data_IF_028343426086
#
_entry.id   IF_028343426086
#
_cell.length_a   1.000
_cell.length_b   1.000
_cell.length_c   1.000
_cell.angle_alpha   90.00
_cell.angle_beta   90.00
_cell.angle_gamma   90.00
#
_symmetry.space_group_name_H-M   'P 1'
#
loop_
_entity.id
_entity.type
_entity.pdbx_description
1 polymer ?
#
# COMPACT_ATOMS: atom_id res chain seq x y z
N UNK A 1 -13.03 33.55 -46.73
CA UNK A 1 -11.94 32.61 -46.11
C UNK A 1 -12.74 31.25 -46.25
N UNK A 2 -11.73 30.40 -47.01
CA UNK A 2 -11.52 28.83 -47.14
C UNK A 2 -10.80 28.30 -45.68
N UNK A 3 -11.43 27.39 -45.05
CA UNK A 3 -11.51 26.93 -43.62
C UNK A 3 -10.19 25.83 -43.92
N UNK A 4 -9.01 25.86 -43.14
CA UNK A 4 -7.78 24.50 -43.23
C UNK A 4 -8.67 23.85 -42.34
N UNK A 5 -7.78 22.59 -43.45
CA UNK A 5 -8.45 20.65 -42.48
C UNK A 5 -8.19 20.85 -41.27
N UNK A 6 -8.68 20.56 -40.02
CA UNK A 6 -8.02 19.87 -39.19
C UNK A 6 -7.67 18.64 -38.89
N UNK A 7 -6.94 18.06 -38.47
CA UNK A 7 -5.97 16.51 -38.41
C UNK A 7 -6.43 16.04 -37.07
N UNK A 8 -6.97 14.74 -37.30
CA UNK A 8 -7.50 14.09 -35.96
C UNK A 8 -6.70 13.87 -35.39
N UNK A 9 -7.06 14.00 -33.73
CA UNK A 9 -5.86 13.64 -32.41
C UNK A 9 -5.56 12.10 -32.75
N UNK A 10 -4.38 11.61 -31.76
CA UNK A 10 -4.11 10.11 -31.78
C UNK A 10 -4.92 9.27 -31.14
N UNK A 11 -5.70 8.29 -31.24
CA UNK A 11 -6.75 7.58 -30.86
C UNK A 11 -5.51 6.81 -29.71
N UNK A 12 -5.63 6.61 -28.01
CA UNK A 12 -5.46 5.99 -27.11
C UNK A 12 -5.49 4.18 -27.70
N UNK A 13 -4.45 3.69 -27.35
CA UNK A 13 -4.38 1.82 -27.50
C UNK A 13 -4.82 1.03 -27.10
N UNK A 14 -6.09 1.26 -26.32
CA UNK A 14 -7.25 0.20 -25.74
C UNK A 14 -8.36 -0.08 -26.55
N UNK A 15 -7.96 0.33 -28.18
CA UNK A 15 -9.38 0.15 -28.66
C UNK A 15 -9.11 -1.43 -29.32
N UNK A 16 -7.80 -1.48 -29.59
CA UNK A 16 -7.42 -3.04 -30.30
C UNK A 16 -7.69 -4.43 -29.82
N UNK A 17 -8.41 -4.24 -28.91
CA UNK A 17 -8.62 -5.57 -28.39
C UNK A 17 -10.14 -6.09 -28.91
N UNK A 18 -10.31 -7.55 -29.57
CA UNK A 18 -11.39 -7.43 -30.58
C UNK A 18 -12.15 -8.75 -29.34
N UNK A 19 -13.68 -8.24 -29.13
CA UNK A 19 -14.47 -8.75 -28.34
C UNK A 19 -14.36 -10.69 -28.13
N UNK A 20 -14.11 -11.16 -28.36
CA UNK A 20 -14.35 -12.89 -28.71
C UNK A 20 -13.28 -14.30 -28.15
N UNK A 21 -12.24 -13.28 -27.50
CA UNK A 21 -10.92 -14.07 -27.26
C UNK A 21 -11.23 -14.50 -24.81
N UNK A 22 -12.11 -14.56 -24.95
CA UNK A 22 -12.38 -15.52 -23.78
C UNK A 22 -13.52 -16.16 -23.67
N UNK A 23 -13.97 -17.78 -23.82
CA UNK A 23 -14.87 -18.17 -22.99
C UNK A 23 -14.84 -19.71 -22.30
N UNK A 24 -14.40 -19.28 -21.04
CA UNK A 24 -14.08 -20.81 -19.91
C UNK A 24 -14.91 -22.10 -20.42
N UNK A 25 -15.02 -23.20 -20.59
CA UNK A 25 -15.12 -24.27 -20.22
C UNK A 25 -16.44 -24.47 -19.19
N UNK A 26 -17.41 -25.17 -19.73
CA UNK A 26 -18.73 -25.31 -18.44
C UNK A 26 -17.73 -26.73 -17.56
N UNK A 27 -18.14 -26.40 -15.97
CA UNK A 27 -17.57 -27.83 -15.51
C UNK A 27 -19.09 -29.04 -15.51
N UNK A 28 -18.25 -30.24 -15.82
CA UNK A 28 -19.64 -31.36 -15.20
C UNK A 28 -20.06 -31.89 -13.92
N UNK A 29 -21.22 -32.52 -13.99
CA UNK A 29 -21.00 -32.91 -12.80
C UNK A 29 -20.82 -33.96 -11.78
N UNK A 30 -20.83 -33.99 -10.48
CA UNK A 30 -19.72 -35.35 -9.56
C UNK A 30 -21.19 -35.84 -9.48
N UNK A 31 -21.12 -37.44 -9.49
CA UNK A 31 -21.56 -38.71 -9.29
C UNK A 31 -21.53 -38.50 -7.67
N UNK A 32 -22.62 -38.59 -7.35
CA UNK A 32 -22.81 -38.95 -5.36
C UNK A 32 -22.86 -40.23 -5.23
N UNK A 33 -21.97 -40.76 -3.97
CA UNK A 33 -22.23 -42.08 -3.84
C UNK A 33 -22.06 -42.18 -2.28
N UNK A 34 -23.62 -41.43 -1.98
CA UNK A 34 -23.61 -42.13 -0.06
C UNK A 34 -23.49 -43.48 0.45
N UNK A 35 -23.14 -43.73 1.67
CA UNK A 35 -23.79 -44.50 2.47
C UNK A 35 -24.03 -44.33 3.83
N UNK A 36 -25.19 -44.49 4.46
CA UNK A 36 -25.44 -44.52 5.70
C UNK A 36 -24.59 -45.01 6.84
N UNK A 37 -25.33 -44.50 7.75
CA UNK A 37 -25.49 -45.43 9.50
C UNK A 37 -24.33 -46.11 10.45
N UNK A 38 -24.14 -45.36 11.52
CA UNK A 38 -24.19 -46.01 12.87
C UNK A 38 -24.29 -46.84 13.86
N UNK A 39 -24.08 -46.78 15.19
CA UNK A 39 -23.09 -46.58 15.92
C UNK A 39 -22.46 -47.35 17.05
N UNK A 40 -21.57 -47.18 17.73
CA UNK A 40 -20.90 -47.66 18.50
C UNK A 40 -19.83 -46.77 19.85
N UNK A 41 -20.60 -46.89 20.65
CA UNK A 41 -20.16 -46.84 22.71
C UNK A 41 -18.43 -46.69 23.21
N UNK A 42 -18.88 -46.15 23.41
CA UNK A 42 -18.12 -46.04 25.18
C UNK A 42 -17.19 -46.52 25.78
N UNK A 43 -16.08 -45.32 26.38
CA UNK A 43 -15.10 -45.44 27.45
C UNK A 43 -14.13 -46.04 27.71
N UNK A 44 -13.34 -46.11 28.42
CA UNK A 44 -12.46 -44.83 28.82
C UNK A 44 -10.66 -44.99 29.00
N UNK A 45 -10.38 -43.66 29.29
CA UNK A 45 -9.12 -42.96 29.94
C UNK A 45 -8.28 -43.91 31.11
N UNK A 46 -6.77 -44.47 30.91
CA UNK A 46 -6.32 -44.47 32.26
C UNK A 46 -5.00 -43.25 32.11
N UNK A 47 -5.37 -42.73 33.23
CA UNK A 47 -4.31 -41.56 34.32
C UNK A 47 -3.34 -42.59 34.20
N UNK A 48 -2.15 -42.05 34.33
CA UNK A 48 -1.22 -42.01 35.03
C UNK A 48 -0.14 -40.42 35.28
N UNK A 49 0.28 -40.39 36.48
CA UNK A 49 0.92 -38.75 36.62
C UNK A 49 2.60 -39.26 37.26
N UNK A 50 3.10 -38.12 37.25
CA UNK A 50 4.46 -38.13 38.49
C UNK A 50 5.41 -37.55 37.74
N UNK A 51 5.65 -36.46 37.41
CA UNK A 51 7.14 -35.64 38.13
C UNK A 51 7.16 -36.41 39.92
N UNK A 52 8.57 -36.27 39.74
CA UNK A 52 9.60 -34.90 39.90
C UNK A 52 11.00 -34.75 39.72
N UNK A 53 11.61 -33.48 39.66
CA UNK A 53 12.97 -33.07 40.18
C UNK A 53 14.18 -33.01 39.20
N UNK A 54 14.74 -32.10 39.29
CA UNK A 54 16.74 -32.23 39.42
C UNK A 54 17.64 -31.38 38.99
N UNK A 55 17.93 -30.70 40.29
CA UNK A 55 18.64 -29.31 40.06
C UNK A 55 20.02 -29.29 39.08
N UNK A 56 20.85 -28.15 39.04
CA UNK A 56 21.73 -27.95 39.27
C UNK A 56 22.80 -27.66 37.73
N UNK A 57 22.88 -25.88 38.13
CA UNK A 57 24.41 -25.62 37.94
C UNK A 57 25.33 -25.68 37.00
N UNK A 58 25.34 -24.22 36.27
CA UNK A 58 26.84 -23.70 36.01
C UNK A 58 27.42 -24.19 35.19
N UNK A 59 28.05 -23.33 33.93
CA UNK A 59 29.03 -22.86 33.47
C UNK A 59 29.15 -21.69 32.20
N UNK A 60 30.23 -20.66 33.17
CA UNK A 60 30.39 -19.59 32.07
C UNK A 60 31.62 -20.00 31.19
N UNK A 61 31.43 -19.49 29.92
CA UNK A 61 32.57 -18.68 29.13
C UNK A 61 32.40 -18.30 28.04
N UNK A 62 33.00 -16.80 28.08
CA UNK A 62 33.58 -16.24 26.78
C UNK A 62 32.74 -15.81 25.47
N UNK A 63 32.65 -14.57 25.75
CA UNK A 63 32.76 -13.44 24.59
C UNK A 63 33.96 -13.52 23.75
N UNK A 64 33.58 -13.47 22.06
CA UNK A 64 34.00 -13.37 22.02
C UNK A 64 33.16 -11.76 20.51
N UNK A 65 33.87 -10.72 20.94
CA UNK A 65 33.86 -9.56 19.60
C UNK A 65 34.32 -9.96 18.73
N UNK A 66 33.79 -9.52 17.56
CA UNK A 66 34.91 -9.31 16.33
C UNK A 66 34.46 -7.63 15.47
N UNK A 67 35.25 -6.99 16.08
CA UNK A 67 35.84 -5.58 15.50
C UNK A 67 36.22 -6.03 14.14
N UNK A 68 35.63 -5.56 13.21
CA UNK A 68 35.75 -5.33 11.89
C UNK A 68 35.86 -4.06 11.75
N UNK A 69 37.21 -3.30 11.66
CA UNK A 69 37.54 -1.88 11.79
C UNK A 69 38.02 -1.55 10.42
N UNK A 70 37.38 -0.93 9.15
CA UNK A 70 38.22 -0.76 7.89
C UNK A 70 38.43 0.57 8.01
N UNK A 71 39.97 1.12 7.72
CA UNK A 71 40.44 2.51 7.59
C UNK A 71 40.17 2.97 6.36
N UNK A 72 38.97 3.94 6.54
CA UNK A 72 39.27 5.27 5.72
C UNK A 72 40.82 5.84 5.64
N UNK A 73 41.36 6.35 4.19
CA UNK A 73 42.29 7.25 4.17
C UNK A 73 41.70 8.67 4.03
N UNK A 74 41.51 9.63 4.97
CA UNK A 74 41.48 10.93 5.04
C UNK A 74 43.00 11.61 4.65
N UNK A 75 43.05 12.48 3.41
CA UNK A 75 44.13 13.85 3.37
C UNK A 75 44.06 14.45 2.32
N UNK A 76 43.31 15.53 3.14
CA UNK A 76 43.30 17.13 2.27
C UNK A 76 44.36 17.47 1.81
N UNK A 77 43.70 18.89 1.10
CA UNK A 77 45.22 19.16 0.71
C UNK A 77 44.74 20.36 -0.50
N UNK A 78 44.09 21.61 -0.47
CA UNK A 78 44.37 22.81 -1.49
C UNK A 78 45.42 22.97 -2.23
N UNK A 79 45.31 23.31 -3.40
CA UNK A 79 46.25 23.97 -4.26
C UNK A 79 45.84 24.91 -5.11
N UNK A 80 45.24 26.30 -5.33
CA UNK A 80 44.49 26.84 -6.06
C UNK A 80 45.85 27.34 -7.12
N UNK A 81 46.09 27.16 -8.34
CA UNK A 81 46.99 27.20 -9.45
C UNK A 81 46.50 28.62 -10.45
N UNK A 82 47.52 29.56 -10.29
CA UNK A 82 47.45 30.81 -10.58
C UNK A 82 47.04 31.08 -12.10
N UNK A 83 46.72 31.23 -13.00
CA UNK A 83 46.39 31.73 -14.39
C UNK A 83 47.42 32.49 -14.91
N UNK A 84 48.60 31.78 -16.46
CA UNK A 84 49.35 32.67 -16.61
C UNK A 84 49.40 32.26 -17.90
N UNK A 85 49.65 32.87 -18.51
CA UNK A 85 49.11 33.92 -20.05
C UNK A 85 49.24 32.72 -21.31
N UNK A 86 48.17 33.28 -21.93
CA UNK A 86 47.89 32.76 -23.16
C UNK A 86 49.32 33.39 -24.55
N UNK A 87 49.31 32.31 -25.58
CA UNK A 87 50.21 32.39 -26.24
C UNK A 87 49.51 33.82 -27.62
N UNK A 88 50.45 34.99 -27.47
CA UNK A 88 50.47 36.03 -28.04
C UNK A 88 49.90 35.59 -30.10
N UNK A 89 48.82 36.86 -30.26
CA UNK A 89 48.53 36.78 -31.55
C UNK A 89 49.77 37.08 -32.62
N UNK A 90 50.20 36.32 -33.61
CA UNK A 90 50.70 36.96 -34.76
C UNK A 90 49.91 37.03 -35.41
N UNK A 91 50.34 38.70 -35.94
CA UNK A 91 49.52 39.33 -36.99
C UNK A 91 49.73 38.57 -38.45
N UNK A 92 48.65 37.64 -39.07
CA UNK A 92 48.57 37.92 -40.06
C UNK A 92 47.73 38.65 -40.55
N UNK A 93 48.55 39.68 -42.12
CA UNK A 93 48.16 40.67 -42.67
C UNK A 93 46.78 40.00 -43.51
N UNK A 94 45.64 41.20 -43.33
CA UNK A 94 44.47 41.04 -44.38
C UNK A 94 44.80 41.44 -45.73
N UNK A 95 45.09 40.67 -46.58
CA UNK A 95 45.43 40.98 -47.95
C UNK A 95 44.29 40.62 -48.82
N UNK A 96 43.54 41.44 -49.96
CA UNK A 96 42.25 41.24 -50.61
C UNK A 96 41.94 40.32 -51.39
N UNK A 97 40.99 39.25 -50.74
CA UNK A 97 40.48 38.31 -51.76
C UNK A 97 39.88 38.45 -52.93
N UNK A 98 40.82 37.93 -53.97
CA UNK A 98 40.30 37.78 -55.25
C UNK A 98 39.31 36.51 -55.79
N UNK A 99 39.38 36.00 -56.36
CA UNK A 99 37.36 35.17 -56.47
C UNK A 99 37.82 33.84 -56.14
N UNK A 100 36.72 33.63 -55.17
CA UNK A 100 36.23 31.89 -54.70
C UNK A 100 36.69 31.09 -55.65
N UNK A 101 37.42 30.33 -55.83
CA UNK A 101 37.59 28.62 -56.09
C UNK A 101 36.67 27.74 -55.41
N UNK A 102 36.24 26.62 -55.80
CA UNK A 102 35.44 25.65 -55.29
C UNK A 102 35.96 24.98 -54.06
N UNK A 103 35.71 25.26 -52.77
CA UNK A 103 36.34 24.84 -51.73
C UNK A 103 36.90 23.61 -52.03
N UNK A 104 38.03 23.32 -51.17
CA UNK A 104 38.55 22.09 -51.71
C UNK A 104 38.32 20.79 -50.73
N UNK A 105 37.66 19.37 -51.04
CA UNK A 105 37.72 18.28 -49.98
C UNK A 105 37.99 18.08 -48.95
N UNK A 106 38.79 18.51 -48.96
CA UNK A 106 39.93 18.30 -47.41
C UNK A 106 39.49 19.61 -46.63
N UNK A 107 38.99 20.59 -46.90
CA UNK A 107 38.76 21.87 -45.90
C UNK A 107 36.96 21.35 -45.75
N UNK A 108 36.67 20.50 -46.49
CA UNK A 108 35.09 20.75 -46.15
C UNK A 108 34.90 18.94 -45.08
N UNK A 109 35.73 18.18 -45.18
CA UNK A 109 36.16 17.25 -44.40
C UNK A 109 36.47 17.83 -42.83
N UNK A 110 37.62 18.57 -42.79
CA UNK A 110 37.56 19.11 -41.57
C UNK A 110 37.00 19.86 -40.86
N UNK A 111 35.62 20.35 -41.86
CA UNK A 111 34.52 21.14 -40.72
C UNK A 111 33.41 19.95 -40.13
N UNK A 112 33.50 18.86 -40.91
CA UNK A 112 32.60 17.97 -40.16
C UNK A 112 32.42 17.92 -39.20
N UNK A 113 33.47 18.08 -38.70
CA UNK A 113 33.43 17.90 -36.58
C UNK A 113 33.04 19.44 -36.15
N UNK A 114 32.71 20.65 -36.72
CA UNK A 114 32.59 21.80 -36.35
C UNK A 114 31.07 21.71 -36.61
N UNK A 115 30.60 20.99 -37.98
CA UNK A 115 28.92 21.04 -38.33
C UNK A 115 28.36 20.32 -37.88
N UNK A 116 28.65 18.84 -37.31
CA UNK A 116 27.97 17.81 -36.24
C UNK A 116 28.25 18.66 -34.66
N UNK A 117 28.96 19.94 -34.22
CA UNK A 117 28.16 20.48 -33.11
C UNK A 117 27.66 21.85 -33.21
N UNK A 118 27.17 22.14 -34.56
CA UNK A 118 26.53 23.18 -35.00
C UNK A 118 27.02 24.59 -34.85
N UNK A 119 28.43 24.42 -34.92
CA UNK A 119 29.72 25.49 -34.56
C UNK A 119 30.24 25.95 -36.51
N UNK A 120 29.65 25.67 -37.00
CA UNK A 120 29.90 26.13 -38.28
C UNK A 120 28.77 27.43 -38.66
N UNK A 121 29.77 28.74 -39.25
CA UNK A 121 29.20 29.85 -39.89
C UNK A 121 27.73 29.58 -41.19
N UNK A 122 26.74 30.39 -41.09
CA UNK A 122 25.53 29.43 -42.13
C UNK A 122 26.27 29.13 -43.68
N UNK A 123 27.32 29.74 -43.75
CA UNK A 123 27.92 29.86 -45.45
C UNK A 123 28.62 28.50 -45.32
N UNK A 124 29.50 28.13 -44.16
CA UNK A 124 30.07 27.07 -43.98
C UNK A 124 29.10 26.08 -44.00
N UNK A 125 28.09 25.68 -43.49
CA UNK A 125 27.13 24.83 -43.32
C UNK A 125 26.14 24.46 -44.44
N UNK A 126 25.93 25.94 -45.34
CA UNK A 126 25.41 25.30 -46.78
C UNK A 126 26.86 24.48 -47.46
N UNK A 127 27.85 24.77 -47.42
CA UNK A 127 28.60 24.80 -48.43
C UNK A 127 28.91 23.16 -48.04
N UNK A 128 29.19 22.72 -46.85
CA UNK A 128 29.20 21.29 -46.14
C UNK A 128 28.04 20.38 -46.69
N UNK A 129 26.84 20.99 -46.09
CA UNK A 129 25.85 20.41 -46.72
C UNK A 129 25.27 19.80 -48.47
N UNK A 130 26.07 20.33 -49.04
CA UNK A 130 25.84 21.05 -50.66
C UNK A 130 26.81 19.33 -50.87
N UNK A 131 28.09 19.44 -50.00
CA UNK A 131 29.06 18.65 -50.19
C UNK A 131 28.62 16.82 -49.74
N UNK A 132 27.90 17.00 -48.58
CA UNK A 132 27.45 15.66 -48.37
C UNK A 132 26.31 14.81 -49.40
N UNK A 133 25.76 15.78 -49.82
CA UNK A 133 24.97 15.45 -50.77
C UNK A 133 25.66 14.55 -52.19
N UNK A 134 27.01 14.92 -52.04
CA UNK A 134 28.05 14.42 -53.41
C UNK A 134 28.60 13.50 -52.97
N UNK A 135 29.24 13.47 -51.70
CA UNK A 135 30.56 12.79 -51.04
C UNK A 135 29.72 11.45 -49.94
N UNK A 136 29.63 10.32 -50.86
CA UNK A 136 28.95 9.32 -49.73
C UNK A 136 29.87 9.13 -48.23
N UNK A 137 31.20 8.95 -48.42
CA UNK A 137 32.34 9.01 -47.24
C UNK A 137 32.23 9.98 -46.13
N UNK A 138 31.83 11.28 -46.79
CA UNK A 138 32.06 12.27 -45.66
C UNK A 138 30.45 12.08 -45.28
N UNK A 139 29.37 12.09 -46.12
CA UNK A 139 28.32 11.58 -45.91
C UNK A 139 28.45 10.67 -44.31
N UNK A 140 28.54 9.72 -44.48
CA UNK A 140 28.77 8.04 -43.45
C UNK A 140 29.49 8.84 -42.66
N UNK A 141 30.39 9.81 -41.83
CA UNK A 141 31.64 10.62 -41.09
C UNK A 141 30.82 11.81 -40.78
N UNK A 142 29.39 11.93 -41.03
CA UNK A 142 29.36 13.01 -40.86
C UNK A 142 28.09 12.49 -39.97
N UNK A 143 27.24 11.40 -40.32
CA UNK A 143 26.51 10.61 -39.55
C UNK A 143 27.21 10.40 -38.23
N UNK A 144 28.48 9.57 -38.44
CA UNK A 144 28.66 9.18 -37.03
C UNK A 144 29.43 10.17 -35.93
N UNK A 145 29.65 11.23 -36.64
CA UNK A 145 30.17 12.21 -35.30
C UNK A 145 29.01 13.07 -35.22
N UNK A 146 28.06 13.14 -35.77
CA UNK A 146 26.70 13.56 -34.99
C UNK A 146 26.24 12.47 -33.97
N UNK A 147 26.36 11.50 -34.01
CA UNK A 147 25.97 9.98 -33.34
C UNK A 147 26.73 10.37 -32.17
N UNK A 148 28.34 10.59 -32.00
CA UNK A 148 29.08 10.59 -30.89
C UNK A 148 29.21 11.96 -30.67
N UNK A 149 28.23 12.93 -30.88
CA UNK A 149 27.81 14.44 -30.20
C UNK A 149 26.48 14.19 -29.10
N UNK A 150 25.54 13.59 -29.92
CA UNK A 150 24.70 13.11 -28.85
C UNK A 150 25.18 12.05 -27.85
N UNK A 151 26.58 11.78 -27.70
CA UNK A 151 27.17 11.20 -26.21
C UNK A 151 27.86 12.54 -25.42
N UNK A 152 28.06 13.71 -26.15
CA UNK A 152 29.01 14.78 -25.11
C UNK A 152 27.91 16.04 -24.65
N UNK A 153 26.49 15.76 -24.85
CA UNK A 153 25.51 16.14 -24.63
C UNK A 153 25.24 15.82 -23.13
N UNK A 154 25.48 16.67 -21.95
CA UNK A 154 25.00 16.33 -20.84
C UNK A 154 24.02 16.68 -20.26
N UNK A 155 23.01 17.45 -21.31
CA UNK A 155 21.80 17.45 -20.73
C UNK A 155 20.78 16.24 -21.11
N UNK A 156 20.95 15.14 -21.18
CA UNK A 156 19.66 14.20 -20.85
C UNK A 156 19.69 13.93 -19.29
N UNK A 157 18.11 14.31 -18.81
CA UNK A 157 17.57 13.81 -17.79
C UNK A 157 17.87 12.53 -17.05
N UNK A 158 18.76 12.32 -16.21
CA UNK A 158 19.16 11.19 -15.81
C UNK A 158 17.91 10.69 -14.97
N UNK A 159 16.84 11.32 -14.83
CA UNK A 159 15.69 10.91 -14.51
C UNK A 159 14.96 10.04 -15.17
N UNK A 160 15.11 8.67 -14.29
CA UNK A 160 14.77 7.22 -14.57
C UNK A 160 13.10 7.36 -14.59
N UNK A 161 12.51 6.82 -15.77
CA UNK A 161 10.92 6.91 -15.74
C UNK A 161 10.75 6.30 -14.25
N UNK A 162 9.23 6.99 -13.64
CA UNK A 162 9.53 6.76 -12.32
C UNK A 162 8.63 5.21 -12.32
N UNK A 163 7.86 4.67 -13.27
CA UNK A 163 7.78 3.28 -13.49
C UNK A 163 8.41 2.15 -13.43
N UNK A 164 9.93 2.46 -14.23
CA UNK A 164 11.39 1.94 -14.51
C UNK A 164 11.15 0.87 -13.17
N UNK A 165 11.04 1.32 -11.96
CA UNK A 165 11.84 0.75 -10.88
C UNK A 165 10.27 -0.88 -10.57
N UNK A 166 9.11 -0.14 -11.00
CA UNK A 166 7.83 -0.69 -11.00
C UNK A 166 7.84 -1.81 -11.69
N UNK A 167 8.35 -1.80 -12.72
CA UNK A 167 8.24 -2.69 -13.99
C UNK A 167 9.16 -3.54 -13.81
N UNK A 168 10.89 -3.30 -13.50
CA UNK A 168 11.73 -3.85 -13.20
C UNK A 168 11.80 -5.37 -12.28
N UNK A 169 10.74 -4.81 -10.91
CA UNK A 169 10.52 -5.38 -9.70
C UNK A 169 9.83 -6.75 -10.17
N UNK A 170 8.67 -6.32 -11.26
CA UNK A 170 7.51 -6.85 -11.59
C UNK A 170 8.16 -7.84 -12.45
N UNK A 171 8.98 -7.49 -13.27
CA UNK A 171 9.48 -8.80 -14.38
C UNK A 171 10.73 -9.55 -13.89
N UNK A 172 11.30 -9.02 -12.78
CA UNK A 172 12.16 -9.75 -11.65
C UNK A 172 11.31 -10.93 -10.80
N UNK A 173 9.79 -10.32 -10.62
CA UNK A 173 9.16 -11.35 -9.37
C UNK A 173 8.54 -12.50 -10.79
N UNK A 174 8.19 -11.98 -11.82
CA UNK A 174 7.73 -12.86 -12.53
C UNK A 174 8.38 -13.97 -13.29
N UNK A 175 9.87 -13.70 -13.39
CA UNK A 175 10.96 -14.13 -13.73
C UNK A 175 11.43 -15.31 -12.93
N UNK A 176 11.12 -14.73 -11.20
CA UNK A 176 11.65 -15.76 -10.12
C UNK A 176 10.14 -15.62 -8.53
N UNK A 177 9.26 -16.12 -9.37
CA UNK A 177 8.11 -15.77 -8.27
C UNK A 177 9.11 -16.73 -7.27
N UNK A 178 7.87 -15.74 -5.98
CA UNK A 178 7.77 -16.75 -4.65
C UNK A 178 7.75 -17.96 -4.39
N UNK A 179 8.81 -18.67 -3.92
CA UNK A 179 8.54 -20.31 -3.75
C UNK A 179 7.22 -20.98 -3.20
N UNK A 180 6.87 -19.71 -1.87
CA UNK A 180 5.48 -19.57 -1.51
C UNK A 180 5.12 -18.33 -1.51
N UNK A 181 3.69 -17.98 -2.43
CA UNK A 181 3.47 -16.33 -2.29
C UNK A 181 2.90 -16.19 -1.31
N UNK A 182 2.33 -15.01 -0.78
CA UNK A 182 1.05 -14.51 0.30
C UNK A 182 -0.24 -14.74 -0.84
N UNK A 183 -0.99 -15.42 -0.11
CA UNK A 183 -1.98 -15.78 -0.44
C UNK A 183 -2.97 -14.15 -0.16
N UNK A 184 -3.51 -13.92 -1.69
CA UNK A 184 -4.09 -12.60 -2.48
C UNK A 184 -5.12 -11.75 -1.05
N UNK A 185 -5.60 -12.71 -0.20
CA UNK A 185 -6.82 -11.99 0.93
C UNK A 185 -6.09 -11.77 2.32
N UNK A 186 -4.51 -12.42 1.98
CA UNK A 186 -3.60 -11.42 3.18
C UNK A 186 -3.10 -10.24 3.05
N UNK A 187 -3.06 -9.83 1.14
CA UNK A 187 -1.84 -9.15 0.90
C UNK A 187 -2.24 -7.34 1.37
N UNK A 188 -3.48 -7.49 1.74
CA UNK A 188 -3.79 -5.80 2.56
C UNK A 188 -2.59 -5.67 4.11
N UNK A 189 -2.77 -7.18 4.50
CA UNK A 189 -2.12 -6.97 5.95
C UNK A 189 -0.61 -7.36 6.20
N UNK A 190 -0.04 -8.20 4.25
CA UNK A 190 1.95 -8.22 4.45
C UNK A 190 1.50 -6.40 4.40
N UNK A 191 1.33 -6.13 3.82
CA UNK A 191 1.53 -4.46 2.95
C UNK A 191 1.46 -3.51 4.17
N UNK A 192 0.39 -3.45 4.86
CA UNK A 192 0.58 -2.81 5.70
C UNK A 192 1.18 -2.28 7.18
N UNK A 193 1.49 -3.64 7.09
CA UNK A 193 2.46 -4.04 8.36
C UNK A 193 3.85 -3.72 7.78
N UNK A 194 3.87 -3.79 6.92
CA UNK A 194 5.14 -3.86 6.14
C UNK A 194 5.43 -2.51 5.78
N UNK A 195 5.07 -1.45 5.77
CA UNK A 195 4.55 -0.14 5.26
C UNK A 195 5.10 0.74 7.15
N UNK A 196 3.86 0.07 7.77
CA UNK A 196 4.24 0.33 9.20
C UNK A 196 5.95 0.43 9.87
N UNK A 197 6.09 -1.09 9.48
CA UNK A 197 7.67 -1.17 9.80
C UNK A 197 8.69 -0.75 9.01
N UNK A 198 8.40 -0.07 8.16
CA UNK A 198 9.45 0.93 7.25
C UNK A 198 9.57 2.44 7.88
N UNK A 199 8.18 2.74 8.46
CA UNK A 199 8.26 4.43 9.09
C UNK A 199 8.90 3.60 10.57
N UNK A 200 8.55 3.13 11.18
CA UNK A 200 9.42 2.17 12.41
C UNK A 200 10.57 2.41 12.36
N UNK A 201 11.38 1.89 10.93
CA UNK A 201 12.88 2.10 11.29
C UNK A 201 13.28 2.94 10.85
N UNK A 202 12.52 4.66 10.95
CA UNK A 202 13.01 5.01 10.38
C UNK A 202 13.40 6.40 11.20
N UNK A 203 11.81 6.60 11.77
CA UNK A 203 11.92 7.47 13.35
C UNK A 203 13.73 7.11 14.25
N UNK A 204 13.60 7.97 15.13
CA UNK A 204 14.91 8.05 16.07
C UNK A 204 14.17 7.25 17.47
N UNK A 205 15.13 6.92 18.57
CA UNK A 205 14.92 6.39 19.82
C UNK A 205 13.76 7.13 20.94
N UNK A 206 13.89 8.54 20.81
CA UNK A 206 13.41 9.67 21.25
C UNK A 206 11.79 9.44 21.05
N UNK A 207 11.66 9.32 19.54
CA UNK A 207 10.13 9.30 18.71
C UNK A 207 9.14 7.89 19.20
N UNK A 208 9.73 6.97 20.13
CA UNK A 208 9.18 5.78 20.38
C UNK A 208 8.49 6.53 21.72
N UNK A 209 8.49 7.70 22.02
CA UNK A 209 8.09 7.87 23.09
C UNK A 209 7.13 9.55 23.09
N UNK A 210 7.08 9.68 21.76
CA UNK A 210 6.02 10.65 21.17
C UNK A 210 4.78 10.35 21.30
N UNK A 211 3.70 11.43 22.25
CA UNK A 211 2.35 12.01 22.13
C UNK A 211 1.35 11.17 21.50
N UNK A 212 0.67 10.05 21.12
CA UNK A 212 -0.36 9.84 20.22
C UNK A 212 -1.54 9.76 21.74
N UNK A 213 -2.56 10.07 20.21
CA UNK A 213 -4.03 10.58 20.52
C UNK A 213 -4.60 9.07 19.57
N UNK A 214 -5.29 8.00 20.38
CA UNK A 214 -6.09 6.94 19.99
C UNK A 214 -7.27 8.09 19.97
N UNK A 215 -8.27 7.35 18.83
CA UNK A 215 -9.64 8.04 18.72
C UNK A 215 -10.70 6.46 18.28
N UNK A 216 -11.78 6.64 18.72
CA UNK A 216 -12.73 5.79 18.09
C UNK A 216 -14.23 6.36 19.00
N UNK A 217 -15.20 5.62 18.70
CA UNK A 217 -16.39 6.11 18.50
C UNK A 217 -17.30 5.05 19.46
N UNK A 218 -17.55 6.11 20.87
CA UNK A 218 -18.49 5.37 21.68
C UNK A 218 -19.91 5.60 22.43
N UNK A 219 -20.57 5.72 22.78
CA UNK A 219 -21.53 6.34 23.29
C UNK A 219 -22.36 7.74 22.74
N UNK A 220 -22.30 7.43 21.10
CA UNK A 220 -22.41 8.49 20.54
C UNK A 220 -21.82 9.76 20.49
N UNK A 221 -20.49 9.38 20.70
CA UNK A 221 -19.68 10.83 20.56
C UNK A 221 -18.07 9.87 20.33
N UNK A 222 -17.65 11.24 19.53
CA UNK A 222 -15.79 10.36 20.03
C UNK A 222 -15.20 10.31 21.10
N UNK A 223 -14.49 9.20 21.63
CA UNK A 223 -14.02 9.29 22.82
C UNK A 223 -12.12 8.89 22.23
N UNK A 224 -10.87 9.36 23.41
CA UNK A 224 -9.75 9.31 22.99
C UNK A 224 -9.13 8.55 24.55
N UNK A 225 -7.99 8.13 23.67
CA UNK A 225 -6.99 7.83 24.55
C UNK A 225 -5.62 8.11 24.25
N UNK A 226 -4.89 8.94 25.70
CA UNK A 226 -3.19 8.88 25.52
C UNK A 226 -2.38 7.62 25.57
N UNK A 227 -1.60 8.00 24.86
CA UNK A 227 -0.45 6.75 25.10
C UNK A 227 0.97 7.19 24.09
N UNK A 228 1.87 6.49 24.03
CA UNK A 228 3.11 6.44 23.26
C UNK A 228 3.16 6.13 21.75
N UNK A 229 3.94 5.95 21.05
CA UNK A 229 4.29 5.53 19.44
C UNK A 229 4.43 3.94 20.13
N UNK A 230 5.59 3.83 20.59
CA UNK A 230 5.23 2.08 21.26
C UNK A 230 3.97 1.66 22.37
N UNK A 231 3.26 2.21 23.15
CA UNK A 231 2.13 1.78 23.51
C UNK A 231 1.03 1.65 21.99
N UNK A 232 1.03 2.45 20.71
CA UNK A 232 0.32 1.44 19.86
C UNK A 232 0.78 0.89 19.04
N UNK A 233 2.08 0.71 19.07
CA UNK A 233 2.88 -1.10 18.56
C UNK A 233 1.94 -2.05 19.33
N UNK A 234 2.36 -1.42 20.65
CA UNK A 234 2.07 -2.86 21.77
C UNK A 234 0.62 -2.95 21.57
N UNK A 235 -0.51 -1.58 21.16
CA UNK A 235 -2.04 -2.13 21.43
C UNK A 235 -1.98 -3.00 19.89
N UNK A 236 -1.36 -2.96 18.62
CA UNK A 236 -1.64 -3.61 17.53
C UNK A 236 -1.37 -5.21 17.95
N UNK A 237 -0.16 -5.19 18.33
CA UNK A 237 0.43 -6.78 18.87
C UNK A 237 -0.07 -7.67 19.36
N UNK A 238 -1.21 -6.23 20.74
CA UNK A 238 -1.88 -7.50 21.68
C UNK A 238 -3.45 -7.76 20.54
N UNK A 239 -3.81 -6.98 19.97
CA UNK A 239 -5.28 -7.58 19.17
C UNK A 239 -4.45 -8.43 18.23
N UNK A 240 -3.98 -8.37 17.76
CA UNK A 240 -3.40 -9.35 16.34
C UNK A 240 -3.12 -10.83 17.09
N UNK A 241 -3.03 -10.51 18.68
CA UNK A 241 -2.88 -12.03 19.20
C UNK A 241 -4.45 -12.43 18.84
N UNK A 242 -5.33 -12.06 18.74
CA UNK A 242 -6.58 -12.94 18.19
C UNK A 242 -6.78 -13.50 16.87
N UNK A 243 -5.39 -13.46 16.01
CA UNK A 243 -5.85 -13.96 14.78
C UNK A 243 -4.87 -15.14 15.22
N UNK A 244 -3.46 -14.85 16.13
CA UNK A 244 -2.30 -15.74 16.45
C UNK A 244 -3.51 -17.29 17.20
N UNK A 245 -4.06 -16.80 17.93
CA UNK A 245 -4.62 -17.58 19.18
C UNK A 245 -5.26 -18.41 18.11
N UNK A 246 -5.95 -17.93 16.84
CA UNK A 246 -7.56 -18.47 15.84
C UNK A 246 -6.67 -19.90 15.31
N UNK A 247 -5.07 -19.16 14.95
CA UNK A 247 -4.48 -19.99 13.76
C UNK A 247 -3.71 -21.02 14.80
N UNK A 248 -3.59 -21.12 16.10
CA UNK A 248 -3.21 -21.92 16.84
C UNK A 248 -1.44 -21.58 17.76
N UNK A 249 -1.12 -20.14 17.11
CA UNK A 249 0.24 -19.75 17.06
C UNK A 249 0.12 -19.34 18.82
N UNK A 250 1.07 -19.01 19.66
CA UNK A 250 1.12 -18.12 20.53
C UNK A 250 0.60 -16.74 20.60
N UNK A 251 -0.09 -16.58 21.64
CA UNK A 251 -0.56 -15.39 21.90
C UNK A 251 0.18 -14.77 22.77
N UNK A 252 0.62 -13.10 22.79
CA UNK A 252 1.55 -12.45 22.79
C UNK A 252 1.69 -12.46 24.03
N UNK A 253 -0.27 -12.22 24.74
CA UNK A 253 -0.44 -11.92 26.13
C UNK A 253 -0.45 -13.20 27.01
N UNK A 254 0.04 -14.22 26.53
CA UNK A 254 -0.30 -15.86 26.99
C UNK A 254 -1.03 -16.57 27.09
N UNK A 255 -1.73 -17.55 27.53
CA UNK A 255 -3.05 -18.37 27.53
C UNK A 255 -4.82 -17.59 28.04
N UNK A 256 -4.48 -16.82 29.13
CA UNK A 256 -5.31 -16.56 29.47
C UNK A 256 -5.58 -15.04 28.77
N UNK A 257 -5.29 -14.39 27.64
CA UNK A 257 -5.56 -13.14 26.83
C UNK A 257 -7.06 -13.62 26.92
N UNK A 258 -7.76 -11.74 27.53
CA UNK A 258 -8.96 -11.64 27.17
C UNK A 258 -8.93 -11.71 25.52
N UNK A 259 -10.42 -11.33 25.30
CA UNK A 259 -10.85 -11.97 23.92
C UNK A 259 -11.40 -10.47 23.24
N UNK A 260 -11.81 -9.72 24.26
CA UNK A 260 -12.23 -8.22 23.44
C UNK A 260 -11.23 -7.23 22.95
N UNK A 261 -11.02 -6.85 22.07
CA UNK A 261 -9.60 -6.01 21.76
C UNK A 261 -9.21 -4.70 22.74
N UNK A 262 -9.85 -3.79 23.46
CA UNK A 262 -9.87 -2.86 24.38
C UNK A 262 -9.68 -3.64 25.56
N UNK A 263 -9.97 -4.83 25.84
CA UNK A 263 -9.53 -5.49 27.03
C UNK A 263 -8.11 -5.90 27.11
N UNK A 264 -7.58 -6.37 25.97
CA UNK A 264 -6.50 -6.79 25.43
C UNK A 264 -5.46 -6.00 25.40
N UNK A 265 -5.64 -4.50 24.99
CA UNK A 265 -4.94 -3.27 24.60
C UNK A 265 -4.38 -2.73 26.19
N UNK A 266 -5.80 -2.99 27.08
CA UNK A 266 -5.67 -2.23 28.87
C UNK A 266 -4.74 -3.68 29.47
N UNK A 267 -4.88 -4.97 29.08
CA UNK A 267 -3.94 -6.03 30.02
C UNK A 267 -2.38 -5.91 29.50
N UNK A 268 -2.59 -5.81 28.29
CA UNK A 268 -0.93 -5.05 28.17
C UNK A 268 -0.31 -3.67 28.34
N UNK A 269 -0.97 -2.67 28.49
CA UNK A 269 -0.54 -1.07 29.22
C UNK A 269 -0.68 -1.66 30.47
N UNK A 270 -1.39 -2.67 30.96
CA UNK A 270 -1.34 -2.38 32.90
C UNK A 270 0.01 -3.39 33.05
N UNK A 271 0.10 -4.73 32.09
CA UNK A 271 1.56 -5.16 32.34
C UNK A 271 3.03 -5.14 31.85
N UNK A 272 2.83 -3.53 31.88
CA UNK A 272 4.21 -3.33 31.85
C UNK A 272 4.69 -2.19 32.50
N UNK A 273 5.92 -2.24 33.96
CA UNK A 273 5.69 -1.25 35.11
C UNK A 273 6.33 -0.09 34.39
N UNK A 274 6.86 0.03 32.94
CA UNK A 274 7.88 1.57 32.22
C UNK A 274 6.99 1.24 31.04
N UNK A 275 6.71 2.74 30.74
CA UNK A 275 6.72 2.87 29.26
C UNK A 275 7.14 2.25 28.15
N UNK A 276 6.44 0.86 27.36
CA UNK A 276 7.27 0.31 26.47
C UNK A 276 8.15 1.22 25.13
N UNK A 277 9.28 0.88 24.69
CA UNK A 277 10.43 1.72 24.17
C UNK A 277 10.19 0.72 22.41
N UNK A 278 11.24 1.34 21.89
CA UNK A 278 11.66 0.79 20.31
C UNK A 278 11.95 -1.03 20.42
N UNK A 279 12.00 -1.68 21.94
CA UNK A 279 12.18 -2.96 22.08
C UNK A 279 10.83 -3.91 21.65
N UNK A 280 9.91 -3.25 21.91
CA UNK A 280 8.30 -3.74 21.03
C UNK A 280 8.61 -4.43 19.72
N UNK A 281 9.34 -3.55 18.86
CA UNK A 281 9.04 -3.42 17.56
C UNK A 281 9.25 -4.61 16.84
N UNK A 282 10.32 -5.43 17.76
CA UNK A 282 10.75 -6.99 17.22
C UNK A 282 9.76 -7.69 17.25
N UNK A 283 8.95 -7.88 18.50
CA UNK A 283 7.98 -9.27 18.61
C UNK A 283 6.90 -8.67 17.94
N UNK A 284 6.20 -7.42 17.84
CA UNK A 284 4.71 -7.21 17.16
C UNK A 284 5.38 -7.56 15.80
N UNK A 285 6.67 -7.54 15.05
CA UNK A 285 7.37 -7.77 13.42
C UNK A 285 7.41 -9.44 13.33
N UNK A 286 7.76 -9.83 14.46
CA UNK A 286 8.23 -11.22 14.56
C UNK A 286 6.82 -12.02 14.61
N UNK A 287 6.06 -11.66 15.38
CA UNK A 287 4.44 -11.83 15.20
C UNK A 287 3.29 -11.94 13.58
N UNK A 288 3.63 -10.59 13.30
CA UNK A 288 3.10 -10.45 11.60
C UNK A 288 3.53 -11.68 10.76
N UNK A 289 4.96 -11.37 10.71
CA UNK A 289 6.11 -12.33 10.36
C UNK A 289 5.43 -13.81 10.44
N UNK A 290 4.99 -14.10 11.42
CA UNK A 290 4.53 -15.79 11.69
C UNK A 290 3.11 -16.00 11.31
N UNK A 291 2.17 -14.57 11.14
CA UNK A 291 0.97 -14.74 11.08
C UNK A 291 0.94 -15.03 9.52
N UNK A 292 1.43 -13.90 8.32
CA UNK A 292 1.15 -14.30 7.02
C UNK A 292 2.31 -15.94 6.53
N UNK A 293 3.38 -16.29 7.44
CA UNK A 293 3.73 -17.14 7.12
C UNK A 293 3.02 -18.70 7.12
N UNK A 294 1.80 -18.59 8.35
CA UNK A 294 1.26 -19.60 8.75
C UNK A 294 0.41 -19.86 7.73
N UNK A 295 -0.56 -18.54 6.97
CA UNK A 295 -1.15 -18.38 6.02
C UNK A 295 -1.35 -18.98 5.25
N UNK A 296 0.30 -18.49 4.90
CA UNK A 296 0.98 -19.15 3.04
C UNK A 296 0.94 -20.10 3.24
N UNK A 297 1.18 -20.95 4.32
CA UNK A 297 1.17 -22.82 3.35
C UNK A 297 0.10 -23.16 4.82
N UNK A 298 -1.29 -22.43 4.97
CA UNK A 298 -2.56 -23.06 5.27
C UNK A 298 -3.00 -23.51 3.94
N UNK A 299 -4.23 -24.55 4.11
CA UNK A 299 -4.94 -24.92 3.21
C UNK A 299 -6.17 -23.58 2.61
N UNK A 300 -7.10 -23.35 1.63
CA UNK A 300 -8.36 -22.56 0.93
C UNK A 300 -8.85 -22.43 2.31
N UNK A 301 -9.23 -23.67 3.19
CA UNK A 301 -11.04 -24.11 4.30
C UNK A 301 -10.08 -23.08 5.57
N UNK A 302 -8.63 -22.75 5.50
CA UNK A 302 -8.72 -21.84 6.79
C UNK A 302 -9.11 -20.58 6.88
N UNK A 303 -9.33 -20.08 5.50
CA UNK A 303 -10.01 -18.60 4.97
C UNK A 303 -11.48 -18.36 6.03
N UNK A 304 -12.14 -19.58 6.25
CA UNK A 304 -13.34 -19.26 6.96
C UNK A 304 -13.23 -19.33 8.63
N UNK A 305 -12.19 -19.83 8.89
CA UNK A 305 -11.79 -20.03 10.38
C UNK A 305 -12.47 -18.59 10.92
N UNK A 306 -12.99 -19.07 11.79
CA UNK A 306 -13.77 -17.93 13.12
C UNK A 306 -12.68 -17.66 13.68
N UNK A 307 -12.41 -15.90 13.87
CA UNK A 307 -11.50 -15.17 14.93
C UNK A 307 -12.90 -14.77 15.74
N UNK A 308 -12.41 -14.49 16.86
CA UNK A 308 -13.61 -14.20 17.89
C UNK A 308 -13.04 -12.76 18.68
N UNK A 309 -13.95 -11.65 18.44
CA UNK A 309 -13.88 -10.45 19.24
C UNK A 309 -14.40 -10.54 20.70
N UNK A 310 -14.95 -11.07 20.75
CA UNK A 310 -15.97 -11.10 21.91
C UNK A 310 -17.60 -10.72 21.71
N UNK A 311 -17.40 -9.82 21.15
CA UNK A 311 -18.87 -9.60 21.38
C UNK A 311 -19.56 -9.92 19.37
N UNK A 312 -18.59 -10.15 18.17
CA UNK A 312 -18.80 -10.67 17.08
C UNK A 312 -17.35 -11.31 16.60
N UNK A 313 -17.88 -12.36 15.46
CA UNK A 313 -16.89 -12.85 14.84
C UNK A 313 -16.76 -12.95 13.28
N UNK A 314 -15.40 -12.93 12.79
CA UNK A 314 -15.24 -12.60 11.69
C UNK A 314 -14.82 -13.41 11.46
N UNK A 315 -14.59 -14.63 9.55
CA UNK A 315 -13.98 -15.36 9.14
C UNK A 315 -12.47 -14.83 8.96
N UNK A 316 -11.20 -15.43 9.23
CA UNK A 316 -9.84 -15.14 9.31
C UNK A 316 -9.82 -13.91 8.07
N UNK A 317 -9.85 -14.36 6.79
CA UNK A 317 -9.92 -13.55 5.72
C UNK A 317 -10.16 -11.75 5.69
N UNK A 318 -11.55 -11.70 6.78
CA UNK A 318 -11.69 -10.44 7.01
C UNK A 318 -11.41 -9.64 8.04
N UNK A 319 -10.65 -10.96 9.12
CA UNK A 319 -10.05 -10.27 10.33
C UNK A 319 -8.59 -10.14 9.69
N UNK A 320 -8.03 -10.60 8.74
CA UNK A 320 -6.58 -9.93 8.64
C UNK A 320 -6.82 -8.80 7.42
N UNK A 321 -8.38 -8.55 7.36
CA UNK A 321 -8.33 -7.25 6.62
C UNK A 321 -8.88 -6.68 7.53
N UNK A 322 -9.10 -6.37 8.43
CA UNK A 322 -9.75 -5.72 9.50
C UNK A 322 -8.19 -5.16 10.06
N UNK A 323 -7.39 -6.36 10.52
CA UNK A 323 -6.13 -6.21 11.45
C UNK A 323 -5.12 -5.11 10.09
N UNK A 324 -5.53 -5.03 8.66
CA UNK A 324 -4.78 -4.37 7.78
C UNK A 324 -5.28 -2.60 7.87
N UNK A 325 -6.72 -2.61 7.94
CA UNK A 325 -7.27 -1.35 8.17
C UNK A 325 -6.90 -0.46 9.70
N UNK A 326 -6.90 -1.06 10.70
CA UNK A 326 -6.28 -1.02 11.71
C UNK A 326 -4.90 -1.03 12.18
N UNK A 327 -4.00 -1.58 11.22
CA UNK A 327 -2.71 -1.06 11.28
C UNK A 327 -2.18 -0.29 10.57
N UNK A 328 -3.38 0.39 9.25
CA UNK A 328 -3.06 1.78 8.78
C UNK A 328 -3.23 2.68 9.03
N UNK A 329 -4.78 2.68 9.80
CA UNK A 329 -5.50 3.67 10.72
C UNK A 329 -4.44 3.93 11.56
N UNK A 330 -3.34 3.17 12.45
CA UNK A 330 -2.92 3.74 13.92
C UNK A 330 -0.98 3.66 13.24
N UNK A 331 -1.08 3.68 11.74
CA UNK A 331 0.08 4.07 10.94
C UNK A 331 -0.18 5.34 11.13
N UNK A 332 -0.96 6.34 10.72
CA UNK A 332 -1.78 7.32 10.44
C UNK A 332 -1.65 8.08 11.41
N UNK A 333 -1.86 7.69 12.44
CA UNK A 333 -1.90 8.43 13.74
C UNK A 333 -0.19 8.18 14.15
N UNK A 334 0.84 7.35 14.28
CA UNK A 334 2.07 7.22 14.79
C UNK A 334 2.54 8.52 13.52
N UNK A 335 2.43 8.71 11.93
CA UNK A 335 2.82 9.73 11.17
C UNK A 335 2.87 10.70 11.74
N UNK A 336 1.56 11.22 12.08
CA UNK A 336 1.03 12.69 12.22
C UNK A 336 1.94 12.53 14.08
N UNK A 337 2.03 11.75 14.64
CA UNK A 337 2.92 12.13 16.04
C UNK A 337 4.16 12.39 15.99
N UNK A 338 4.53 12.08 14.62
CA UNK A 338 6.59 12.07 14.66
C UNK A 338 6.30 12.89 13.32
N UNK A 339 5.59 13.76 12.65
CA UNK A 339 5.33 14.66 11.07
C UNK A 339 6.16 13.69 10.26
N UNK A 340 5.57 12.39 10.43
CA UNK A 340 6.54 11.76 8.88
C UNK A 340 5.32 11.66 8.23
N UNK A 341 5.99 11.68 6.60
CA UNK A 341 4.73 11.74 5.53
C UNK A 341 4.39 9.93 5.30
N UNK A 342 3.04 10.07 5.23
CA UNK A 342 1.95 8.62 5.25
C UNK A 342 1.13 8.77 3.91
N UNK A 343 1.33 7.75 3.06
CA UNK A 343 0.08 8.04 2.39
C UNK A 343 -1.26 7.23 2.66
N UNK A 344 -2.23 7.55 1.95
CA UNK A 344 -3.46 6.05 1.78
C UNK A 344 -2.59 4.59 1.61
N UNK A 345 -3.63 3.40 1.55
CA UNK A 345 -3.13 2.38 1.20
C UNK A 345 -3.24 2.17 -0.47
N UNK A 346 -3.18 1.38 -1.23
CA UNK A 346 -3.65 0.78 -2.61
C UNK A 346 -4.93 1.13 -2.91
N UNK A 347 -5.36 1.79 -4.07
CA UNK A 347 -6.63 1.47 -4.27
C UNK A 347 -7.22 -0.15 -4.51
N UNK A 348 -7.01 -0.54 -4.66
CA UNK A 348 -6.90 -2.27 -4.42
C UNK A 348 -7.37 -2.53 -3.01
N UNK A 349 -6.98 -1.80 -1.73
CA UNK A 349 -6.41 -2.72 -0.58
C UNK A 349 -7.61 -1.36 0.06
N UNK A 350 -7.62 -0.45 -0.34
CA UNK A 350 -8.16 0.54 -0.09
C UNK A 350 -10.16 -0.19 0.11
N UNK A 351 -10.13 -0.25 -1.36
CA UNK A 351 -11.48 -0.58 -2.32
C UNK A 351 -12.05 -1.74 -1.16
N UNK A 352 -11.02 -3.00 -0.86
CA UNK A 352 -11.26 -4.65 0.10
C UNK A 352 -12.06 -3.53 1.29
N UNK A 353 -11.33 -3.17 2.14
CA UNK A 353 -11.04 -2.52 3.45
C UNK A 353 -12.47 -1.86 3.50
N UNK A 354 -13.09 -1.28 2.47
CA UNK A 354 -14.69 -0.49 2.18
C UNK A 354 -15.46 -1.67 2.10
N UNK A 355 -14.80 -2.12 1.13
CA UNK A 355 -15.92 -3.68 1.08
C UNK A 355 -16.64 -4.09 2.55
N UNK A 356 -15.25 -4.44 3.33
CA UNK A 356 -15.48 -5.17 4.57
C UNK A 356 -16.28 -4.04 5.35
N UNK A 357 -16.11 -2.86 5.64
CA UNK A 357 -16.54 -2.07 6.42
C UNK A 357 -18.25 -2.15 5.40
N UNK A 358 -18.66 -1.94 4.63
CA UNK A 358 -20.12 -1.82 3.95
C UNK A 358 -20.82 -3.03 4.56
N UNK A 359 -20.11 -4.17 4.38
CA UNK A 359 -20.23 -5.49 4.59
C UNK A 359 -20.94 -5.84 6.32
N UNK A 360 -20.36 -4.96 6.93
CA UNK A 360 -20.51 -4.81 8.46
C UNK A 360 -21.63 -3.82 8.94
N UNK A 361 -22.11 -2.63 7.91
CA UNK A 361 -22.60 -1.58 8.31
C UNK A 361 -24.43 -2.02 8.77
N UNK A 362 -25.01 -3.23 7.94
CA UNK A 362 -26.53 -3.70 8.02
C UNK A 362 -26.52 -4.11 9.29
N UNK A 363 -25.37 -4.99 9.97
CA UNK A 363 -25.17 -5.87 11.55
C UNK A 363 -24.64 -4.60 12.63
N UNK A 364 -23.94 -3.66 12.09
CA UNK A 364 -23.72 -2.52 13.51
C UNK A 364 -25.03 -2.22 13.11
N UNK A 365 -26.20 -1.63 11.58
CA UNK A 365 -27.57 -0.70 12.33
C UNK A 365 -28.07 -1.29 12.55
N UNK A 366 -28.14 -2.77 12.63
CA UNK A 366 -29.38 -3.42 13.63
C UNK A 366 -29.41 -3.60 15.05
N UNK A 367 -27.62 -3.68 15.10
CA UNK A 367 -27.43 -3.43 16.90
C UNK A 367 -27.88 -2.52 17.49
N UNK A 368 -27.46 -0.96 16.88
CA UNK A 368 -27.89 0.10 16.82
C UNK A 368 -29.43 0.30 17.13
N UNK A 369 -30.45 -0.31 16.52
CA UNK A 369 -31.91 -0.11 16.49
C UNK A 369 -31.78 -0.90 18.15
N UNK A 370 -31.33 -2.05 17.92
CA UNK A 370 -31.47 -3.42 19.39
C UNK A 370 -31.50 -2.29 20.39
N UNK A 371 -30.17 -1.10 20.60
CA UNK A 371 -29.85 -0.25 21.69
C UNK A 371 -31.07 0.93 21.86
N UNK A 372 -31.77 0.94 21.18
CA UNK A 372 -32.29 2.32 21.12
C UNK A 372 -32.16 3.44 20.35
N UNK A 373 -30.81 3.53 19.41
CA UNK A 373 -29.73 4.98 18.69
C UNK A 373 -30.14 4.67 17.36
N UNK A 374 -30.97 4.11 16.87
CA UNK A 374 -31.73 3.77 15.67
C UNK A 374 -32.95 3.75 15.30
N UNK A 375 -33.56 4.29 13.95
CA UNK A 375 -35.05 4.09 13.88
C UNK A 375 -35.33 3.47 13.78
N UNK A 376 -36.90 3.06 13.97
CA UNK A 376 -37.21 1.54 14.06
C UNK A 376 -37.61 0.81 12.86
N UNK A 377 -37.30 -0.25 12.43
CA UNK A 377 -37.48 -1.17 11.14
C UNK A 377 -38.56 -0.61 10.36
N UNK A 378 -38.66 -0.34 8.90
CA UNK A 378 -40.19 0.30 8.33
C UNK A 378 -40.17 -0.83 7.24
N UNK A 379 -39.44 -1.92 7.13
CA UNK A 379 -40.23 -2.87 5.79
C UNK A 379 -39.33 -4.44 6.07
N UNK A 380 -39.91 -5.01 6.53
CA UNK A 380 -39.13 -5.91 6.74
C UNK A 380 -39.25 -7.08 5.84
N UNK A 381 -38.89 -7.70 4.68
CA UNK A 381 -38.60 -8.63 4.16
C UNK A 381 -37.95 -10.23 4.15
N UNK A 382 -38.40 -11.25 3.38
CA UNK A 382 -37.79 -12.34 3.81
C UNK A 382 -35.58 -12.43 3.50
N UNK A 383 -35.43 -13.10 4.39
CA UNK A 383 -34.13 -13.68 4.10
C UNK A 383 -33.74 -13.40 2.50
N UNK A 384 -32.47 -12.63 1.83
CA UNK A 384 -32.25 -12.79 0.96
C UNK A 384 -33.01 -12.16 -0.13
N UNK A 385 -33.97 -11.53 0.61
CA UNK A 385 -34.86 -10.68 -0.82
C UNK A 385 -34.12 -9.08 -0.73
N UNK A 386 -34.72 -8.19 -1.28
CA UNK A 386 -34.32 -6.84 -1.76
C UNK A 386 -35.01 -5.74 -0.62
N UNK A 387 -34.30 -5.23 0.13
CA UNK A 387 -35.59 -4.75 1.63
C UNK A 387 -34.69 -2.98 0.97
N UNK A 388 -35.10 -2.24 2.04
CA UNK A 388 -34.90 -0.93 1.98
C UNK A 388 -33.78 -0.82 1.84
N UNK A 389 -32.79 0.27 1.23
CA UNK A 389 -31.57 0.38 0.72
C UNK A 389 -31.01 1.43 0.98
N UNK A 390 -29.55 1.87 1.26
CA UNK A 390 -28.89 3.13 1.48
C UNK A 390 -27.91 2.89 0.37
N UNK A 391 -27.90 3.96 -0.66
CA UNK A 391 -27.11 3.64 -1.55
C UNK A 391 -25.61 4.63 -0.90
N UNK A 392 -24.53 4.09 -0.70
CA UNK A 392 -23.12 4.53 -0.44
C UNK A 392 -22.24 4.38 -1.75
N UNK A 393 -21.85 5.67 -2.16
CA UNK A 393 -20.82 5.70 -2.86
C UNK A 393 -19.45 6.69 -2.45
N UNK A 394 -18.84 5.66 -2.81
CA UNK A 394 -17.40 6.02 -2.53
C UNK A 394 -16.60 6.33 -3.64
N UNK A 395 -15.42 7.81 -3.67
CA UNK A 395 -15.16 8.52 -4.60
C UNK A 395 -13.61 8.00 -4.47
N UNK A 396 -13.16 8.20 -5.35
CA UNK A 396 -11.20 8.37 -4.86
C UNK A 396 -10.39 6.89 -5.92
N UNK A 397 -9.10 6.92 -5.14
CA UNK A 397 -8.83 5.19 -5.51
C UNK A 397 -8.96 4.11 -4.49
N UNK A 398 -9.57 3.36 -5.26
CA UNK A 398 -10.65 2.28 -4.42
C UNK A 398 -12.12 2.42 -4.18
N UNK A 399 -12.70 3.30 -5.05
CA UNK A 399 -13.94 3.72 -4.58
C UNK A 399 -14.51 2.65 -5.46
N UNK A 400 -16.16 3.15 -5.21
CA UNK A 400 -17.38 1.92 -5.44
C UNK A 400 -18.84 2.70 -5.03
N UNK A 401 -19.55 1.45 -5.38
CA UNK A 401 -21.13 1.57 -4.97
C UNK A 401 -21.35 0.45 -4.10
N UNK A 402 -22.37 0.91 -2.78
CA UNK A 402 -22.58 -0.64 -2.19
C UNK A 402 -24.16 -0.02 -1.79
N UNK A 403 -24.86 -1.43 -1.78
CA UNK A 403 -26.07 -0.96 -1.36
C UNK A 403 -26.38 -1.68 -0.12
N UNK A 404 -26.62 -0.23 1.08
CA UNK A 404 -26.74 -0.95 2.40
C UNK A 404 -28.13 -1.88 2.90
N UNK A 405 -28.45 -2.31 3.40
CA UNK A 405 -29.80 -2.75 3.75
C UNK A 405 -30.04 -2.46 4.88
N UNK A 406 -30.78 -1.67 5.43
CA UNK A 406 -31.52 -0.65 6.25
C UNK A 406 -31.96 -1.15 7.31
N UNK A 407 -33.45 -2.59 6.89
CA UNK A 407 -34.60 -2.85 7.99
C UNK A 407 -33.60 -3.98 8.97
N UNK A 408 -32.98 -4.77 8.10
CA UNK A 408 -32.74 -6.21 8.30
C UNK A 408 -31.72 -6.94 7.94
N UNK A 409 -30.37 -7.30 8.56
CA UNK A 409 -28.90 -7.80 8.48
C UNK A 409 -29.26 -8.97 6.81
N UNK A 410 -30.46 -9.70 7.32
CA UNK A 410 -30.55 -10.58 6.40
C UNK A 410 -31.03 -10.28 5.10
N UNK A 411 -31.42 -8.57 4.50
CA UNK A 411 -31.99 -8.42 3.54
C UNK A 411 -30.86 -8.11 2.49
N UNK A 412 -31.11 -8.14 1.13
CA UNK A 412 -30.01 -7.94 0.34
C UNK A 412 -30.42 -6.03 -0.44
N UNK A 413 -29.44 -5.23 -0.03
CA UNK A 413 -29.13 -4.18 -0.55
C UNK A 413 -29.71 -3.88 -2.01
N UNK A 414 -29.88 -3.23 -2.82
CA UNK A 414 -30.45 -2.89 -4.14
C UNK A 414 -30.74 -1.99 -4.31
N UNK A 415 -30.04 -1.26 -5.74
CA UNK A 415 -30.45 0.18 -6.46
C UNK A 415 -32.38 0.07 -6.61
N UNK A 416 -32.82 -0.28 -6.98
CA UNK A 416 -34.12 -0.24 -6.87
C UNK A 416 -35.10 -0.22 -5.93
N UNK A 417 -34.65 -0.44 -4.96
CA UNK A 417 -35.10 -0.12 -3.03
C UNK A 417 -34.80 1.12 -2.46
N UNK A 418 -33.48 1.81 -3.16
CA UNK A 418 -32.58 3.18 -2.49
C UNK A 418 -33.32 4.06 -2.12
N UNK A 419 -33.57 4.29 -0.97
CA UNK A 419 -34.37 5.63 -0.10
C UNK A 419 -33.16 6.88 0.30
N UNK A 420 -32.28 6.77 -0.36
CA UNK A 420 -31.00 7.56 0.12
C UNK A 420 -29.43 7.27 -0.04
N UNK A 421 -29.08 8.13 -0.36
CA UNK A 421 -27.52 8.24 -0.89
C UNK A 421 -26.56 9.40 0.01
N UNK A 422 -25.72 8.55 0.24
CA UNK A 422 -24.17 9.12 0.49
C UNK A 422 -23.05 9.12 -0.15
N UNK A 423 -22.52 9.99 -0.42
CA UNK A 423 -21.44 10.08 -1.14
C UNK A 423 -20.07 10.61 -0.31
N UNK A 424 -19.01 10.12 -0.53
CA UNK A 424 -17.89 10.71 0.38
C UNK A 424 -16.42 9.90 -0.33
N UNK A 425 -15.33 10.80 -0.14
CA UNK A 425 -14.11 9.60 -0.43
C UNK A 425 -13.69 9.14 0.56
N UNK A 426 -12.67 7.94 -0.37
CA UNK A 426 -12.66 6.94 0.33
C UNK A 426 -11.41 6.93 2.03
N UNK A 427 -10.93 7.37 1.94
CA UNK A 427 -9.80 8.01 3.31
C UNK A 427 -11.02 8.61 4.35
N UNK A 428 -11.89 9.28 3.86
CA UNK A 428 -12.95 9.94 4.63
C UNK A 428 -13.86 9.10 5.12
N UNK A 429 -14.43 8.41 4.41
CA UNK A 429 -15.18 6.78 5.12
C UNK A 429 -14.32 6.66 5.92
N UNK A 430 -13.27 5.54 5.53
CA UNK A 430 -12.12 5.26 6.84
C UNK A 430 -12.27 5.72 7.71
N UNK A 431 -12.16 7.01 8.03
CA UNK A 431 -11.79 7.96 8.90
C UNK A 431 -13.00 7.97 10.07
N UNK A 432 -13.83 7.76 9.03
CA UNK A 432 -15.60 8.05 10.00
C UNK A 432 -15.86 6.83 10.31
N UNK A 433 -15.57 5.30 9.66
CA UNK A 433 -15.46 3.79 10.25
C UNK A 433 -14.32 3.53 11.37
N UNK A 434 -13.26 4.55 11.62
CA UNK A 434 -12.44 4.63 12.32
C UNK A 434 -12.48 5.62 13.46
N UNK A 435 -13.99 6.04 13.64
CA UNK A 435 -14.21 7.09 14.66
C UNK A 435 -12.95 8.45 14.91
N UNK A 436 -12.45 8.65 13.84
CA UNK A 436 -11.61 9.47 13.82
C UNK A 436 -12.68 11.25 13.68
N UNK A 437 -13.38 10.72 12.68
CA UNK A 437 -14.42 12.00 12.45
C UNK A 437 -15.83 11.68 13.01
N UNK A 438 -16.31 12.69 13.44
CA UNK A 438 -17.74 12.35 14.05
C UNK A 438 -18.71 11.79 12.66
N UNK A 439 -19.61 11.23 12.77
CA UNK A 439 -20.83 11.58 11.74
C UNK A 439 -21.05 12.76 11.52
N UNK A 440 -21.41 13.66 11.90
CA UNK A 440 -21.95 15.37 11.96
C UNK A 440 -21.11 15.76 11.29
N UNK A 441 -19.35 15.52 11.52
CA UNK A 441 -18.69 16.59 10.75
C UNK A 441 -17.67 15.96 9.35
N UNK A 442 -18.07 14.64 9.44
CA UNK A 442 -17.96 14.25 7.88
C UNK A 442 -18.06 14.42 6.84
N UNK A 443 -17.15 14.69 5.75
CA UNK A 443 -17.44 15.28 4.43
C UNK A 443 -18.08 14.78 3.40
N UNK A 444 -19.41 14.47 3.69
CA UNK A 444 -20.75 13.74 2.90
C UNK A 444 -21.31 14.16 1.96
N UNK A 445 -21.51 14.41 1.18
CA UNK A 445 -22.46 14.55 0.23
C UNK A 445 -24.09 13.41 0.75
N UNK A 446 -25.27 14.33 0.83
CA UNK A 446 -26.16 13.75 1.10
C UNK A 446 -27.46 13.91 0.72
N UNK A 447 -28.28 12.81 -0.37
CA UNK A 447 -29.42 13.20 -0.95
C UNK A 447 -30.50 12.05 0.15
N UNK A 448 -31.96 12.19 -0.23
CA UNK A 448 -33.06 11.07 0.36
C UNK A 448 -33.23 11.05 1.81
N UNK A 449 -33.77 10.04 2.22
CA UNK A 449 -33.90 10.09 3.56
C UNK A 449 -33.25 10.27 4.63
N UNK A 450 -33.48 11.68 5.36
CA UNK A 450 -31.91 12.20 6.15
C UNK A 450 -32.45 10.94 7.67
N UNK A 451 -33.28 10.04 7.86
CA UNK A 451 -32.72 9.22 9.15
C UNK A 451 -32.25 8.16 8.71
N UNK A 452 -32.37 7.51 7.69
CA UNK A 452 -31.73 6.50 7.18
C UNK A 452 -30.07 7.06 7.23
N UNK A 453 -29.94 8.24 6.29
CA UNK A 453 -28.55 8.66 6.08
C UNK A 453 -27.73 9.10 7.66
N UNK A 454 -27.84 9.39 8.71
CA UNK A 454 -28.13 9.86 10.06
C UNK A 454 -27.70 8.08 10.54
N UNK A 455 -28.69 7.35 10.51
CA UNK A 455 -28.07 6.24 10.98
C UNK A 455 -27.32 5.57 10.40
N UNK A 456 -27.29 5.24 8.84
CA UNK A 456 -25.82 4.77 8.46
C UNK A 456 -24.66 5.29 8.99
N UNK A 457 -24.75 6.64 8.47
CA UNK A 457 -23.32 7.37 9.63
C UNK A 457 -22.65 6.76 10.92
N UNK A 458 -23.72 6.92 11.78
CA UNK A 458 -23.45 6.24 12.89
C UNK A 458 -23.15 5.20 13.14
N UNK A 459 -23.89 4.30 12.37
CA UNK A 459 -23.63 2.96 12.05
C UNK A 459 -22.03 2.44 11.72
N UNK A 460 -21.43 3.42 10.79
CA UNK A 460 -19.77 3.29 10.02
C UNK A 460 -19.16 3.53 11.25
N UNK A 461 -19.53 4.98 11.71
CA UNK A 461 -18.50 5.39 13.34
C UNK A 461 -18.33 4.52 14.46
N UNK A 462 -19.34 3.66 14.31
CA UNK A 462 -19.66 2.77 16.08
C UNK A 462 -19.26 1.35 15.81
N UNK A 463 -18.62 0.65 13.85
CA UNK A 463 -17.76 0.23 13.96
C UNK A 463 -16.06 0.13 14.53
N UNK A 464 -15.60 1.33 15.08
CA UNK A 464 -14.63 1.70 15.60
C UNK A 464 -14.65 1.17 17.24
N UNK A 465 -13.09 1.01 17.59
CA UNK A 465 -12.74 0.51 18.85
C UNK A 465 -11.55 0.42 19.28
N UNK A 466 -11.00 0.57 20.88
CA UNK A 466 -10.04 0.06 21.44
C UNK A 466 -9.78 -0.91 21.20
#
# INVERSE_FOLDING_TARGET
>A
MRGVPRIPSPRPAADDLSPHAYRPPRPEPREDSGTADTPGAAAPDKAHGAEPAGDGRSGAHAQAAHDDHVPSPDAAGAASDDAAPGPEHGAHTTAPTAPEGPVSHSVLKSLLGAWALSACSAEETATVEEHLGECAPCADEALRLRDAVGLLHTDRDLDLDPLLRFQVLENCLGRRPARIPVPDWADPYDAETARLDALLRDIGESEWHAPVRLKWFEGGRQVDRRTTVAGVIGHLMSVDGLVSGALGLDDPLGRAAPVRPAERTEAFWSSVDLPPTRTIRVPWRDQSHALIRTVSFASRDVTELSVSYGAFALPLRDSLLDRAFECWIHAEDIADAVDYPYAPPSGAHLNRMIDLAARLLPAALAERRRAGLAGPVRDLVAAGAPGRSLHLEVEGSGGGNWYIALDSPAAVGSPDRSVAQVALEGVEFCRLVAGHVSPEEAAAGQDGDREAIRDVLFAAASLSRL
#
